data_IF_307679398490
#
_entry.id   IF_307679398490
#
_cell.length_a   1.000
_cell.length_b   1.000
_cell.length_c   1.000
_cell.angle_alpha   90.00
_cell.angle_beta   90.00
_cell.angle_gamma   90.00
#
_symmetry.space_group_name_H-M   'P 1'
#
loop_
_entity.id
_entity.type
_entity.pdbx_description
1 polymer ?
#
# COMPACT_ATOMS: atom_id res chain seq x y z
N UNK A 1 -24.39 -12.71 -13.86
CA UNK A 1 -22.59 -12.73 -14.46
C UNK A 1 -21.69 -12.24 -13.30
N UNK A 2 -20.41 -12.31 -13.15
CA UNK A 2 -19.32 -12.33 -12.60
C UNK A 2 -19.31 -11.01 -12.27
N UNK A 3 -19.33 -10.51 -13.02
CA UNK A 3 -19.37 -8.94 -12.85
C UNK A 3 -19.88 -8.05 -12.16
N UNK A 4 -21.00 -8.32 -12.51
CA UNK A 4 -22.32 -7.74 -11.38
C UNK A 4 -22.68 -8.51 -9.76
N UNK A 5 -22.01 -9.73 -9.59
CA UNK A 5 -21.64 -10.03 -8.07
C UNK A 5 -20.02 -8.65 -7.54
N UNK A 6 -19.34 -8.52 -7.77
CA UNK A 6 -18.11 -8.32 -8.04
C UNK A 6 -18.32 -6.51 -7.76
N UNK A 7 -19.35 -5.83 -8.75
CA UNK A 7 -19.87 -4.24 -8.65
C UNK A 7 -20.84 -4.54 -7.00
N UNK A 8 -21.62 -5.29 -6.70
CA UNK A 8 -22.09 -5.25 -5.55
C UNK A 8 -21.39 -5.56 -4.21
N UNK A 9 -19.95 -6.54 -4.36
CA UNK A 9 -19.12 -6.87 -3.55
C UNK A 9 -18.54 -5.07 -2.86
N UNK A 10 -18.19 -4.58 -4.15
CA UNK A 10 -17.46 -3.36 -4.16
C UNK A 10 -17.82 -2.36 -3.56
N UNK A 11 -19.43 -2.13 -4.37
CA UNK A 11 -20.37 -0.92 -2.98
C UNK A 11 -20.52 -1.42 -1.70
N UNK A 12 -20.51 -2.37 -1.33
CA UNK A 12 -20.52 -2.75 0.16
C UNK A 12 -19.55 -2.76 0.77
N UNK A 13 -18.32 -2.71 0.49
CA UNK A 13 -17.11 -2.26 1.23
C UNK A 13 -16.67 -0.82 1.31
N UNK A 14 -17.32 -0.01 0.21
CA UNK A 14 -17.09 0.87 -0.04
C UNK A 14 -18.24 1.77 0.98
N UNK A 15 -19.15 1.18 1.42
CA UNK A 15 -20.26 2.02 2.42
C UNK A 15 -19.96 1.17 3.68
N UNK A 16 -18.96 0.51 3.84
CA UNK A 16 -18.84 -0.06 5.20
C UNK A 16 -17.48 1.67 5.34
N UNK A 17 -16.60 1.54 4.63
CA UNK A 17 -15.65 2.80 4.81
C UNK A 17 -16.17 4.23 4.78
N UNK A 18 -17.20 4.29 4.23
CA UNK A 18 -18.19 5.46 4.35
C UNK A 18 -18.35 6.31 6.00
N UNK A 19 -18.43 4.96 6.51
CA UNK A 19 -19.47 5.42 7.90
C UNK A 19 -18.01 5.72 8.71
N UNK A 20 -16.49 6.19 8.34
CA UNK A 20 -15.57 6.20 8.58
C UNK A 20 -14.65 7.70 8.29
N UNK A 21 -14.52 9.17 9.12
CA UNK A 21 -13.92 9.81 8.79
C UNK A 21 -12.31 9.48 8.54
N UNK A 22 -11.86 8.71 9.38
CA UNK A 22 -10.42 8.72 8.85
C UNK A 22 -9.73 6.97 9.13
N UNK A 23 -8.75 6.29 8.26
CA UNK A 23 -7.94 5.09 8.94
C UNK A 23 -6.53 5.51 9.42
N UNK A 24 -5.91 5.22 10.75
CA UNK A 24 -5.17 5.61 11.68
C UNK A 24 -3.76 5.02 10.91
N UNK A 25 -4.35 3.82 10.34
CA UNK A 25 -3.41 2.73 10.31
C UNK A 25 -3.61 1.84 8.71
N UNK A 26 -3.20 1.69 7.98
CA UNK A 26 -3.60 0.92 6.56
C UNK A 26 -2.41 -0.24 6.26
N UNK A 27 -2.65 -1.27 6.64
CA UNK A 27 -2.00 -2.41 6.25
C UNK A 27 -1.98 -3.04 4.89
N UNK A 28 -1.11 -2.86 4.22
CA UNK A 28 -1.13 -3.32 2.55
C UNK A 28 0.36 -4.58 2.31
N UNK A 29 -0.27 -5.53 2.44
CA UNK A 29 0.43 -6.94 1.88
C UNK A 29 -0.01 -6.91 0.14
N UNK A 30 1.25 -6.38 -0.26
CA UNK A 30 1.35 -6.71 -1.77
C UNK A 30 2.46 -8.05 -2.36
N UNK A 31 2.38 -8.92 -1.65
CA UNK A 31 3.31 -9.67 -2.19
C UNK A 31 2.90 -10.28 -2.89
N UNK A 32 1.42 -10.72 -3.65
CA UNK A 32 0.99 -11.38 -4.47
C UNK A 32 0.62 -10.86 -5.83
N UNK A 33 0.20 -9.12 -5.60
CA UNK A 33 -0.47 -8.37 -6.41
C UNK A 33 -0.21 -7.14 -6.86
N UNK A 34 0.11 -6.98 -7.99
CA UNK A 34 0.69 -5.17 -8.35
C UNK A 34 -0.71 -4.57 -8.17
N UNK A 35 -1.98 -5.00 -8.62
CA UNK A 35 -2.45 -3.97 -8.84
C UNK A 35 -3.28 -3.35 -7.32
N UNK A 36 -2.74 -4.57 -5.92
CA UNK A 36 -3.08 -4.09 -4.67
C UNK A 36 -3.95 -2.60 -4.72
N UNK A 37 -2.77 -1.30 -4.78
CA UNK A 37 -2.63 0.10 -4.67
C UNK A 37 -3.98 0.37 -5.09
N UNK A 38 -4.08 0.11 -6.57
CA UNK A 38 -4.85 0.98 -7.32
C UNK A 38 -6.60 0.33 -6.83
N UNK A 39 -6.50 -0.99 -6.58
CA UNK A 39 -7.99 -1.64 -5.79
C UNK A 39 -8.12 -0.73 -4.70
N UNK A 40 -7.41 -1.04 -3.61
CA UNK A 40 -7.79 -0.38 -2.20
C UNK A 40 -7.73 1.17 -2.60
N UNK A 41 -6.93 1.86 -3.24
CA UNK A 41 -7.61 3.79 -3.62
C UNK A 41 -8.64 3.64 -4.26
N UNK A 42 -9.12 2.43 -4.94
CA UNK A 42 -10.59 2.90 -5.48
C UNK A 42 -11.82 2.47 -4.76
N UNK A 43 -11.09 1.49 -3.77
CA UNK A 43 -12.16 1.29 -2.81
C UNK A 43 -12.06 2.53 -1.53
N UNK A 44 -11.35 3.05 -0.89
CA UNK A 44 -11.21 3.50 -0.14
C UNK A 44 -11.45 5.28 -0.43
N UNK A 45 -11.34 5.20 -1.68
CA UNK A 45 -12.65 6.62 -2.10
C UNK A 45 -11.42 7.86 -1.74
N UNK A 46 -11.92 9.17 -1.00
CA UNK A 46 -11.12 9.87 -0.49
C UNK A 46 -11.10 9.91 1.51
N UNK A 47 -10.95 8.62 1.89
CA UNK A 47 -10.81 8.21 3.14
C UNK A 47 -9.45 8.98 3.51
N UNK A 48 -9.31 9.86 4.80
CA UNK A 48 -7.95 9.91 4.99
C UNK A 48 -7.14 9.17 5.93
N UNK A 49 -6.05 8.84 5.74
CA UNK A 49 -4.97 7.78 5.78
C UNK A 49 -3.75 8.68 6.25
N UNK A 50 -3.45 8.23 7.87
CA UNK A 50 -2.64 8.92 8.41
C UNK A 50 -1.44 8.09 8.05
N UNK A 51 -1.59 6.69 8.25
CA UNK A 51 -0.26 6.25 8.44
C UNK A 51 -0.30 4.41 7.35
N UNK A 52 0.50 4.33 6.56
CA UNK A 52 0.74 3.47 5.80
C UNK A 52 2.12 2.27 5.90
N UNK A 53 1.29 0.93 6.16
CA UNK A 53 2.83 -0.54 6.40
C UNK A 53 2.66 -0.98 4.96
N UNK A 54 3.85 -1.07 4.42
CA UNK A 54 3.63 -1.91 2.88
C UNK A 54 4.81 -3.08 3.01
N UNK A 55 3.93 -4.13 3.10
CA UNK A 55 4.59 -5.30 2.92
C UNK A 55 4.60 -5.74 1.39
N UNK A 56 5.62 -5.84 1.10
CA UNK A 56 6.23 -6.54 -0.62
C UNK A 56 7.33 -6.99 -0.53
N UNK A 57 7.29 -8.22 -1.67
CA UNK A 57 8.55 -8.76 -2.33
C UNK A 57 9.30 -8.12 -3.58
N UNK A 58 8.83 -7.51 -4.16
CA UNK A 58 9.50 -6.64 -4.95
C UNK A 58 9.30 -5.13 -4.50
N UNK A 59 10.34 -4.40 -3.95
CA UNK A 59 10.88 -3.31 -4.38
C UNK A 59 10.97 -1.87 -5.52
N UNK A 60 10.74 -2.82 -6.73
CA UNK A 60 10.75 -1.57 -7.81
C UNK A 60 10.38 -0.56 -8.35
N UNK A 61 10.31 0.08 -9.06
CA UNK A 61 10.26 1.80 -9.19
C UNK A 61 8.65 1.65 -9.63
N UNK A 62 7.76 0.22 -10.14
CA UNK A 62 6.64 0.50 -10.09
C UNK A 62 5.81 0.21 -8.81
N UNK A 63 5.98 0.10 -7.94
CA UNK A 63 5.77 -0.31 -6.43
C UNK A 63 5.96 1.35 -5.67
N UNK A 64 7.19 1.31 -6.24
CA UNK A 64 7.51 2.69 -5.71
C UNK A 64 6.52 4.15 -5.89
N UNK A 65 6.63 3.93 -7.36
CA UNK A 65 5.18 4.94 -7.93
C UNK A 65 4.24 4.71 -7.23
N UNK A 66 3.34 3.95 -7.13
CA UNK A 66 2.24 3.28 -6.63
C UNK A 66 2.27 3.76 -4.89
N UNK A 67 3.04 3.79 -4.22
CA UNK A 67 3.49 4.26 -3.05
C UNK A 67 3.25 5.58 -3.12
N UNK A 68 4.05 6.14 -3.95
CA UNK A 68 4.08 8.02 -3.60
C UNK A 68 2.57 8.12 -4.67
N UNK A 69 2.01 7.97 -5.14
CA UNK A 69 0.73 8.06 -5.35
C UNK A 69 -0.26 7.99 -4.68
N UNK A 70 -0.29 6.91 -3.95
CA UNK A 70 -1.42 6.85 -3.03
C UNK A 70 -0.80 7.42 -1.96
N UNK A 71 0.30 7.68 -1.33
CA UNK A 71 0.51 8.62 -0.15
C UNK A 71 0.14 10.04 -0.82
N UNK A 72 0.19 10.63 -2.01
CA UNK A 72 -0.14 11.98 -2.57
C UNK A 72 -2.16 12.26 -2.51
N UNK A 73 -2.73 11.21 -2.80
CA UNK A 73 -3.97 10.83 -3.06
C UNK A 73 -4.63 10.95 -1.38
N UNK A 74 -3.96 10.42 -0.81
CA UNK A 74 -4.53 10.31 1.00
C UNK A 74 -3.67 10.78 2.04
N UNK A 75 -3.26 12.07 1.49
CA UNK A 75 -2.01 12.76 2.18
C UNK A 75 -1.92 12.35 3.52
N UNK A 76 -0.85 11.04 3.20
CA UNK A 76 0.02 10.40 3.86
C UNK A 76 0.97 11.07 4.78
N UNK A 77 0.92 10.49 6.33
CA UNK A 77 1.82 11.47 7.02
C UNK A 77 3.47 10.62 7.51
N UNK A 78 2.96 9.29 7.20
CA UNK A 78 3.87 8.10 8.01
C UNK A 78 3.67 7.19 6.84
N UNK A 79 4.95 6.63 6.34
CA UNK A 79 5.11 5.64 5.24
C UNK A 79 6.17 4.69 5.40
N UNK A 80 5.69 3.51 6.36
CA UNK A 80 6.31 2.50 6.63
C UNK A 80 6.82 1.47 5.02
N UNK A 81 7.83 1.28 5.00
CA UNK A 81 8.33 -0.31 4.29
C UNK A 81 8.93 -1.35 4.25
N UNK A 82 8.11 -2.65 4.28
CA UNK A 82 8.83 -4.05 4.72
C UNK A 82 9.19 -4.38 3.27
N UNK A 83 10.66 -4.49 2.76
CA UNK A 83 10.96 -5.65 1.53
C UNK A 83 12.39 -6.30 1.52
N UNK A 84 12.46 -6.94 1.30
CA UNK A 84 13.94 -8.20 1.31
C UNK A 84 14.63 -7.22 0.45
N UNK A 85 14.49 -6.47 -0.24
CA UNK A 85 16.22 -5.91 -0.91
C UNK A 85 15.62 -4.54 -1.45
N UNK A 86 16.02 -3.50 -1.11
CA UNK A 86 15.84 -1.83 -1.47
C UNK A 86 17.20 -1.55 -2.42
N UNK A 87 17.05 -1.20 -3.40
CA UNK A 87 18.34 -0.81 -4.27
C UNK A 87 18.22 0.82 -4.39
N UNK A 88 19.48 1.25 -3.84
CA UNK A 88 19.73 2.35 -2.96
C UNK A 88 20.22 3.28 -3.85
N UNK A 89 20.66 2.92 -5.31
CA UNK A 89 20.75 3.38 -6.60
C UNK A 89 19.05 4.43 -6.85
N UNK A 90 17.96 3.80 -6.83
CA UNK A 90 16.59 4.01 -6.94
C UNK A 90 16.07 4.23 -5.85
N UNK A 91 16.48 4.47 -4.29
CA UNK A 91 16.06 5.05 -3.38
C UNK A 91 15.84 5.97 -3.12
N UNK A 92 16.91 7.25 -3.55
CA UNK A 92 16.97 8.53 -3.91
C UNK A 92 16.09 9.13 -3.98
N UNK A 93 15.69 8.86 -5.32
CA UNK A 93 14.31 9.52 -5.94
C UNK A 93 13.08 9.48 -5.53
N UNK A 94 13.23 8.36 -4.82
CA UNK A 94 11.59 7.54 -4.52
C UNK A 94 11.48 8.88 -2.83
N UNK A 95 12.33 8.46 -1.84
CA UNK A 95 12.56 9.01 -0.66
C UNK A 95 12.38 10.82 -0.79
N UNK A 96 13.10 11.44 -2.23
CA UNK A 96 12.48 12.83 -2.24
C UNK A 96 11.41 13.01 -2.72
N UNK A 97 10.64 12.31 -3.31
CA UNK A 97 9.28 12.29 -3.85
C UNK A 97 8.61 12.14 -2.83
N UNK A 98 9.00 11.44 -1.74
CA UNK A 98 8.03 11.10 -0.53
C UNK A 98 8.12 12.74 0.25
N UNK A 99 9.14 12.56 0.68
CA UNK A 99 9.82 14.56 1.04
C UNK A 99 8.76 15.44 0.67
N UNK A 100 8.98 15.89 -0.49
CA UNK A 100 7.97 16.92 -0.71
C UNK A 100 6.32 16.80 -0.43
N UNK A 101 6.23 15.63 -0.34
CA UNK A 101 4.50 15.28 -0.27
C UNK A 101 4.84 15.40 1.87
N UNK A 102 5.61 15.73 2.34
CA UNK A 102 5.62 16.09 3.57
C UNK A 102 5.62 14.88 4.41
N UNK A 103 6.06 13.61 3.90
CA UNK A 103 5.65 11.54 4.49
C UNK A 103 7.00 11.58 5.35
N UNK A 104 6.56 11.20 6.41
CA UNK A 104 7.96 10.59 7.43
C UNK A 104 7.94 9.33 7.01
N UNK A 105 9.30 8.44 6.29
CA UNK A 105 9.69 7.43 6.06
C UNK A 105 10.12 6.66 6.67
N UNK A 106 9.82 5.42 6.63
CA UNK A 106 10.90 4.25 7.39
C UNK A 106 11.22 2.97 6.43
N UNK A 107 12.23 2.40 6.56
CA UNK A 107 12.38 1.46 5.34
C UNK A 107 12.95 0.30 6.01
N UNK A 108 12.34 -0.71 6.29
CA UNK A 108 12.75 -1.97 6.34
C UNK A 108 13.43 -3.36 5.77
N UNK A 109 15.00 -3.99 5.75
CA UNK A 109 14.95 -4.62 5.03
C UNK A 109 14.48 -6.09 5.79
N UNK A 110 13.72 -7.14 5.35
CA UNK A 110 13.72 -7.90 6.24
C UNK A 110 13.67 -9.33 5.23
N UNK A 111 14.57 -10.16 5.72
CA UNK A 111 14.84 -11.03 5.07
C UNK A 111 13.40 -12.05 5.23
N UNK A 112 12.68 -12.35 4.07
CA UNK A 112 11.18 -12.94 3.93
C UNK A 112 11.73 -14.39 3.49
N UNK A 113 11.04 -15.29 4.03
CA UNK A 113 11.27 -16.47 4.53
C UNK A 113 9.85 -17.02 3.64
N UNK A 114 10.06 -17.09 2.24
CA UNK A 114 9.19 -17.60 1.21
C UNK A 114 8.56 -19.24 1.86
N UNK A 115 9.19 -20.19 2.17
CA UNK A 115 8.71 -21.38 2.58
C UNK A 115 7.34 -21.22 3.65
N UNK A 116 8.11 -20.52 4.52
CA UNK A 116 7.38 -20.88 6.17
C UNK A 116 6.01 -19.82 5.81
N UNK A 117 5.79 -18.63 4.73
CA UNK A 117 4.49 -17.65 4.78
C UNK A 117 3.66 -18.74 3.78
N UNK A 118 4.27 -19.75 2.86
CA UNK A 118 3.04 -20.61 2.55
C UNK A 118 2.68 -21.64 3.16
N UNK A 119 3.06 -21.81 4.41
CA UNK A 119 2.79 -22.98 4.95
C UNK A 119 1.58 -22.47 5.99
N UNK A 120 1.54 -21.07 6.44
CA UNK A 120 0.68 -20.39 7.47
C UNK A 120 -0.68 -19.67 6.67
N UNK A 121 -0.47 -18.99 5.58
CA UNK A 121 -1.04 -18.78 4.55
C UNK A 121 -1.95 -19.16 3.77
N UNK A 122 -1.56 -20.15 3.26
CA UNK A 122 -2.33 -21.22 1.85
C UNK A 122 -2.81 -22.22 3.24
#
# INVERSE_FOLDING_TARGET
SEANKDKSRRARLARFFSSFSRINNLVIHSFYDPHVFNLTMSTLGNLHIERIEVFTMNFDKDTQKSIVKFTEKHNIRYVTIFAPKCNQDQLQPFLTNLSKLGASVNIYERVYNKQFHNQIFN
#
